data_IF_077183868435
#
_entry.id   IF_077183868435
#
_cell.length_a   1.000
_cell.length_b   1.000
_cell.length_c   1.000
_cell.angle_alpha   90.00
_cell.angle_beta   90.00
_cell.angle_gamma   90.00
#
_symmetry.space_group_name_H-M   'P 1'
#
loop_
_entity.id
_entity.type
_entity.pdbx_description
1 polymer ?
#
# COMPACT_ATOMS: atom_id res chain seq x y z
N UNK A 1 -8.53 -16.50 -18.57
CA UNK A 1 -7.02 -15.21 -18.87
C UNK A 1 -6.21 -15.53 -18.18
N UNK A 2 -4.94 -15.63 -18.06
CA UNK A 2 -4.13 -15.46 -16.97
C UNK A 2 -3.71 -13.97 -17.61
N UNK A 3 -3.62 -13.21 -16.30
CA UNK A 3 -3.15 -12.17 -16.33
C UNK A 3 -1.47 -12.40 -15.98
N UNK A 4 -0.53 -12.05 -17.09
CA UNK A 4 0.80 -12.37 -16.43
C UNK A 4 0.94 -11.20 -15.48
N UNK A 5 0.83 -10.74 -14.29
CA UNK A 5 1.10 -9.67 -13.68
C UNK A 5 2.68 -9.44 -13.71
N UNK A 6 2.78 -8.23 -14.50
CA UNK A 6 4.81 -7.86 -14.28
C UNK A 6 4.61 -8.17 -12.93
N UNK A 7 6.09 -8.42 -12.50
CA UNK A 7 6.86 -8.96 -11.12
C UNK A 7 7.35 -6.99 -11.11
N UNK A 8 6.75 -6.46 -10.38
CA UNK A 8 7.35 -5.31 -9.51
C UNK A 8 8.10 -5.42 -8.98
N UNK A 9 9.53 -5.15 -8.88
CA UNK A 9 10.58 -5.43 -7.42
C UNK A 9 10.33 -4.14 -6.82
N UNK A 10 9.85 -4.34 -5.42
CA UNK A 10 10.57 -3.69 -4.25
C UNK A 10 12.09 -3.36 -3.81
N UNK A 11 12.40 -2.20 -4.06
CA UNK A 11 13.81 -2.29 -3.59
C UNK A 11 13.61 -1.71 -2.10
N UNK A 12 14.46 -2.48 -1.35
CA UNK A 12 14.74 -2.30 0.34
C UNK A 12 15.56 -0.84 0.78
N UNK A 13 15.00 -0.44 1.60
CA UNK A 13 16.86 1.04 1.94
C UNK A 13 17.90 0.58 2.30
N UNK A 14 18.83 1.07 1.20
CA UNK A 14 20.18 0.67 1.67
C UNK A 14 20.91 -0.92 0.83
N UNK A 15 19.99 -1.48 0.16
CA UNK A 15 20.46 -2.70 -0.94
C UNK A 15 20.91 -3.77 0.21
N UNK A 16 20.92 -3.88 1.45
CA UNK A 16 20.95 -4.74 2.21
C UNK A 16 20.56 -6.03 2.16
N UNK A 17 19.18 -5.99 1.42
CA UNK A 17 18.11 -7.08 1.28
C UNK A 17 17.96 -7.57 -0.32
N UNK A 18 17.59 -8.68 -0.58
CA UNK A 18 17.47 -8.49 -2.00
C UNK A 18 15.76 -8.04 -2.20
N UNK A 19 15.59 -7.63 -3.60
CA UNK A 19 14.62 -7.16 -3.91
C UNK A 19 13.50 -8.09 -3.81
N UNK A 20 12.39 -7.68 -3.21
CA UNK A 20 10.89 -8.87 -3.51
C UNK A 20 9.82 -8.32 -4.28
N UNK A 21 9.16 -9.28 -4.43
CA UNK A 21 8.08 -8.86 -5.77
C UNK A 21 6.68 -7.49 -5.04
N UNK A 22 6.54 -7.31 -5.32
CA UNK A 22 5.24 -6.34 -5.12
C UNK A 22 4.18 -7.50 -4.17
N UNK A 23 4.11 -7.15 -2.84
CA UNK A 23 2.57 -7.74 -1.98
C UNK A 23 1.00 -7.53 -1.54
N UNK A 24 0.30 -7.51 -2.93
CA UNK A 24 -0.86 -6.66 -2.37
C UNK A 24 -1.55 -7.12 -1.31
N UNK A 25 -1.29 -8.25 -0.88
CA UNK A 25 -1.71 -8.68 0.85
C UNK A 25 -1.41 -7.64 1.97
N UNK A 26 0.19 -7.71 1.42
CA UNK A 26 1.08 -6.80 2.64
C UNK A 26 0.54 -5.50 2.56
N UNK A 27 0.23 -4.42 1.52
CA UNK A 27 -0.26 -3.67 1.43
C UNK A 27 -1.75 -3.33 1.91
N UNK A 28 -2.17 -4.04 1.81
CA UNK A 28 -4.09 -4.46 2.38
C UNK A 28 -3.50 -4.35 4.04
N UNK A 29 -3.18 -5.39 4.33
CA UNK A 29 -3.31 -5.19 5.86
C UNK A 29 -2.76 -4.31 6.81
N UNK A 30 -1.60 -3.88 6.10
CA UNK A 30 -1.07 -2.17 6.57
C UNK A 30 -2.49 -1.07 6.45
N UNK A 31 -3.09 -1.21 5.27
CA UNK A 31 -3.90 0.33 4.85
C UNK A 31 -4.96 0.01 6.19
N UNK A 32 -5.48 -1.42 6.21
CA UNK A 32 -6.90 -1.62 7.45
C UNK A 32 -6.40 -1.26 8.24
N UNK A 33 -5.15 -1.57 9.03
CA UNK A 33 -4.62 -1.55 10.47
C UNK A 33 -4.55 -0.33 10.75
N UNK A 34 -4.57 1.16 9.63
CA UNK A 34 -4.51 2.16 9.56
C UNK A 34 -5.94 2.99 9.80
N UNK A 35 -6.84 2.04 8.96
CA UNK A 35 -7.78 2.66 9.18
C UNK A 35 -8.84 2.15 10.57
N UNK A 36 -8.41 0.76 11.04
CA UNK A 36 -8.70 -0.07 12.81
C UNK A 36 -8.01 0.89 13.62
N UNK A 37 -7.16 1.86 13.18
CA UNK A 37 -6.40 2.43 14.29
C UNK A 37 -6.85 4.10 14.70
N UNK A 38 -7.81 4.27 13.58
CA UNK A 38 -8.62 5.58 13.50
C UNK A 38 -10.16 5.02 14.31
N UNK A 39 -10.61 3.92 14.28
CA UNK A 39 -11.69 2.91 14.98
C UNK A 39 -12.33 2.91 13.63
N UNK A 40 -12.37 2.81 12.71
CA UNK A 40 -13.34 2.83 10.95
C UNK A 40 -13.82 1.21 11.56
N UNK A 41 -15.16 0.78 11.05
CA UNK A 41 -15.54 -0.67 10.90
C UNK A 41 -14.75 -1.18 10.43
N UNK A 42 -14.58 -2.72 10.46
CA UNK A 42 -13.50 -3.68 10.07
C UNK A 42 -14.43 -3.71 8.21
N UNK A 43 -15.67 -3.72 8.18
CA UNK A 43 -16.63 -3.49 6.24
C UNK A 43 -15.86 -2.31 5.54
N UNK A 44 -16.05 -1.58 6.42
CA UNK A 44 -15.27 -0.22 5.82
C UNK A 44 -13.64 0.02 5.50
N UNK A 45 -13.13 -0.32 6.63
CA UNK A 45 -11.89 -0.66 6.39
C UNK A 45 -11.16 -1.42 5.19
N UNK A 46 -11.82 -2.38 5.17
CA UNK A 46 -11.62 -3.34 4.35
C UNK A 46 -11.58 -2.50 3.06
N UNK A 47 -12.41 -2.75 2.75
CA UNK A 47 -13.22 -1.68 1.44
C UNK A 47 -12.30 -0.76 0.96
N UNK A 48 -12.11 0.16 1.59
CA UNK A 48 -10.71 1.30 1.92
C UNK A 48 -9.91 1.15 0.85
N UNK A 49 -8.84 -0.28 1.75
CA UNK A 49 -7.83 -0.84 1.85
C UNK A 49 -7.54 -1.62 0.41
N UNK A 50 -9.09 -2.11 0.03
CA UNK A 50 -9.37 -2.58 -1.74
C UNK A 50 -9.13 -1.41 -2.73
N UNK A 51 -9.75 -0.20 -2.06
CA UNK A 51 -9.56 0.78 -3.20
C UNK A 51 -7.96 1.33 -3.28
N UNK A 52 -7.72 1.59 -1.74
CA UNK A 52 -6.07 1.88 -1.70
C UNK A 52 -5.46 0.85 -3.02
N UNK A 53 -5.20 -0.63 -2.77
CA UNK A 53 -4.12 -1.25 -3.10
C UNK A 53 -4.68 -1.61 -4.85
N UNK A 54 -5.65 -1.26 -5.23
CA UNK A 54 -6.15 -1.33 -6.51
C UNK A 54 -5.52 0.28 -7.36
N UNK A 55 -5.56 1.33 -6.92
CA UNK A 55 -4.95 2.98 -6.48
C UNK A 55 -3.08 2.13 -7.21
N UNK A 56 -2.76 2.08 -5.93
CA UNK A 56 -1.52 1.03 -6.21
C UNK A 56 -1.13 0.61 -7.35
N UNK A 57 -1.51 -0.44 -7.74
CA UNK A 57 -1.81 -1.64 -8.62
C UNK A 57 -1.67 -0.63 -10.06
N UNK A 58 -2.68 -0.30 -10.39
CA UNK A 58 -2.30 1.22 -11.42
C UNK A 58 -1.45 1.86 -11.33
N UNK A 59 -0.84 2.58 -10.73
CA UNK A 59 0.36 3.60 -10.34
C UNK A 59 1.79 2.43 -10.78
N UNK A 60 1.61 1.13 -10.03
CA UNK A 60 2.46 0.01 -10.22
C UNK A 60 2.71 -0.16 -11.82
N UNK A 61 1.93 -0.24 -12.75
CA UNK A 61 1.90 -0.65 -14.21
C UNK A 61 2.90 -0.42 -15.29
N UNK A 62 3.19 0.85 -14.77
CA UNK A 62 4.70 1.99 -15.55
C UNK A 62 6.07 1.85 -15.03
N UNK A 63 6.06 0.87 -14.07
CA UNK A 63 7.16 1.06 -12.74
C UNK A 63 7.76 -0.24 -12.11
N UNK A 64 8.59 -0.67 -12.96
CA UNK A 64 9.46 -1.50 -13.08
C UNK A 64 9.66 -1.98 -11.44
N UNK A 65 10.40 -1.26 -10.89
CA UNK A 65 11.56 -0.64 -9.74
C UNK A 65 10.72 0.22 -8.80
N UNK A 66 10.28 0.04 -7.24
CA UNK A 66 9.69 1.07 -6.33
C UNK A 66 10.30 0.68 -5.19
N UNK A 67 10.31 1.77 -4.21
CA UNK A 67 10.59 1.41 -2.61
C UNK A 67 9.49 1.17 -1.93
N UNK A 68 9.07 0.23 -0.87
CA UNK A 68 8.54 0.82 -0.42
C UNK A 68 7.77 1.97 0.72
N UNK A 69 9.02 2.84 0.07
CA UNK A 69 8.70 4.27 0.52
C UNK A 69 8.14 5.12 -0.09
N UNK A 70 7.95 5.10 -1.46
CA UNK A 70 7.11 5.44 -3.05
C UNK A 70 5.74 4.47 -2.68
N UNK A 71 5.70 3.22 -2.56
CA UNK A 71 4.46 2.40 -1.82
C UNK A 71 3.79 3.19 -0.75
N UNK A 72 4.30 3.42 0.19
CA UNK A 72 3.39 4.13 1.16
C UNK A 72 3.17 5.54 0.83
N UNK A 73 4.28 6.33 0.37
CA UNK A 73 3.33 7.56 -0.17
C UNK A 73 2.07 7.52 -0.83
N UNK A 74 2.55 6.39 -2.27
CA UNK A 74 1.16 6.79 -3.44
C UNK A 74 -0.34 6.42 -2.14
N UNK A 75 -0.01 4.77 -1.51
CA UNK A 75 -1.09 4.68 -1.18
C UNK A 75 -1.66 5.67 0.28
N UNK A 76 -1.15 6.34 1.01
CA UNK A 76 -1.52 7.27 1.75
C UNK A 76 -1.97 8.61 0.71
N UNK A 77 -1.40 9.21 -0.23
CA UNK A 77 -2.62 10.07 -1.20
C UNK A 77 -3.57 9.54 -1.87
N UNK A 78 -3.69 7.85 -1.80
CA UNK A 78 -5.10 7.39 -2.68
C UNK A 78 -6.26 7.24 -1.07
N UNK A 79 -5.39 7.12 0.18
CA UNK A 79 -6.39 6.85 1.62
C UNK A 79 -6.81 8.41 2.02
N UNK A 80 -6.28 9.60 1.61
CA UNK A 80 -6.71 10.74 1.99
C UNK A 80 -7.64 11.06 1.70
N UNK A 81 -8.66 10.34 0.58
CA UNK A 81 -10.30 10.79 -0.10
C UNK A 81 -10.65 9.96 0.16
N UNK A 82 -10.78 8.83 1.59
CA UNK A 82 -11.45 8.01 1.86
C UNK A 82 -11.36 8.21 3.18
N UNK A 83 -10.15 8.31 3.85
CA UNK A 83 -9.89 8.37 5.33
C UNK A 83 -8.63 9.31 5.49
N UNK A 84 -9.12 10.75 5.85
CA UNK A 84 -7.84 11.61 5.92
C UNK A 84 -7.04 11.30 7.02
N UNK A 85 -7.54 10.72 8.35
CA UNK A 85 -6.88 10.49 9.74
C UNK A 85 -6.41 9.50 9.72
N UNK A 86 -6.67 7.95 8.98
CA UNK A 86 -6.31 7.12 8.54
C UNK A 86 -4.84 7.61 7.47
N UNK A 87 -5.08 8.08 6.83
CA UNK A 87 -3.97 8.58 5.96
C UNK A 87 -2.70 8.99 7.04
N UNK A 88 -3.51 10.10 7.33
CA UNK A 88 -2.63 10.76 8.45
C UNK A 88 -1.56 9.65 9.44
N UNK A 89 -2.07 8.89 10.15
CA UNK A 89 -1.31 7.71 10.78
C UNK A 89 -0.35 7.09 10.06
N UNK A 90 -1.25 6.84 8.76
CA UNK A 90 -0.57 5.94 7.86
C UNK A 90 1.07 6.00 7.37
N UNK A 91 0.71 7.39 7.11
CA UNK A 91 2.41 8.17 6.71
C UNK A 91 2.86 8.57 7.56
N UNK A 92 2.70 8.79 8.95
CA UNK A 92 3.04 9.26 9.79
C UNK A 92 3.90 8.25 10.92
N UNK A 93 3.08 6.80 10.98
CA UNK A 93 3.86 5.53 12.08
C UNK A 93 3.99 4.42 11.30
N UNK A 94 5.11 3.97 11.50
CA UNK A 94 6.16 3.03 11.19
C UNK A 94 4.74 1.87 10.52
N UNK A 95 3.79 1.56 9.96
CA UNK A 95 3.45 0.47 9.56
C UNK A 95 4.35 -0.23 8.36
N UNK A 96 4.66 -2.00 8.37
CA UNK A 96 5.43 -2.47 8.02
C UNK A 96 4.86 -3.00 6.92
N UNK A 97 5.27 -3.18 5.67
CA UNK A 97 4.82 -3.33 4.06
C UNK A 97 6.21 -4.14 3.33
#
# INVERSE_FOLDING_TARGET
MSGSGKAIDIVKRSGKRPTEAFDRGKLHASVKAACLSVRDHDGAATDTADKVCDAVLIWLDIRPEVTSHDIRRVASKHLIRYHPEAAYIYEHHRYTI
#
